data_IF_605532655903
#
_entry.id   IF_605532655903
#
_cell.length_a   1.000
_cell.length_b   1.000
_cell.length_c   1.000
_cell.angle_alpha   90.00
_cell.angle_beta   90.00
_cell.angle_gamma   90.00
#
_symmetry.space_group_name_H-M   'P 1'
#
loop_
_entity.id
_entity.type
_entity.pdbx_description
1 polymer ?
#
# COMPACT_ATOMS: atom_id res chain seq x y z
N UNK A 1 -11.58 -19.82 8.56
CA UNK A 1 -12.76 -20.77 7.75
C UNK A 1 -12.59 -19.68 7.01
N UNK A 2 -11.83 -20.19 5.67
CA UNK A 2 -12.47 -19.66 4.14
C UNK A 2 -13.22 -18.92 3.79
N UNK A 3 -13.68 -17.93 4.09
CA UNK A 3 -15.43 -17.48 3.46
C UNK A 3 -15.48 -16.94 2.18
N UNK A 4 -16.61 -16.84 1.54
CA UNK A 4 -16.68 -16.87 0.26
C UNK A 4 -15.98 -15.26 -0.39
N UNK A 5 -16.12 -14.70 -1.75
CA UNK A 5 -15.85 -13.01 -1.03
C UNK A 5 -16.64 -12.25 -0.56
N UNK A 6 -18.18 -12.71 -1.28
CA UNK A 6 -18.72 -11.93 -0.52
C UNK A 6 -19.03 -12.15 1.02
N UNK A 7 -19.06 -13.10 1.77
CA UNK A 7 -18.91 -12.79 3.06
C UNK A 7 -17.45 -11.56 3.32
N UNK A 8 -16.46 -12.00 2.83
CA UNK A 8 -15.02 -11.07 3.19
C UNK A 8 -15.30 -10.04 2.68
N UNK A 9 -15.85 -9.23 1.75
CA UNK A 9 -15.99 -7.83 1.26
C UNK A 9 -17.36 -7.25 2.29
N UNK A 10 -18.07 -7.93 2.71
CA UNK A 10 -18.72 -7.61 3.60
C UNK A 10 -18.42 -7.29 5.24
N UNK A 11 -17.17 -8.02 5.70
CA UNK A 11 -16.75 -7.88 6.93
C UNK A 11 -15.86 -6.85 6.80
N UNK A 12 -15.13 -6.52 5.43
CA UNK A 12 -14.38 -5.42 5.63
C UNK A 12 -14.81 -4.34 5.46
N UNK A 13 -16.41 -4.13 4.81
CA UNK A 13 -17.07 -3.07 4.70
C UNK A 13 -17.58 -2.38 5.91
N UNK A 14 -17.63 -3.56 7.24
CA UNK A 14 -17.74 -3.43 8.23
C UNK A 14 -17.03 -2.74 9.24
N UNK A 15 -15.56 -3.30 8.60
CA UNK A 15 -14.30 -3.04 9.52
C UNK A 15 -14.14 -1.74 8.86
N UNK A 16 -14.46 -0.71 7.62
CA UNK A 16 -14.31 0.21 7.23
C UNK A 16 -15.36 0.80 8.33
N UNK A 17 -16.76 1.04 8.17
CA UNK A 17 -17.82 1.47 8.73
C UNK A 17 -17.42 1.78 9.72
N UNK A 18 -16.86 0.47 11.16
CA UNK A 18 -16.39 1.05 11.84
C UNK A 18 -15.09 1.76 12.36
N UNK A 19 -14.23 2.09 10.98
CA UNK A 19 -12.87 2.85 11.17
C UNK A 19 -13.46 4.33 11.16
N UNK A 20 -14.54 4.57 10.12
CA UNK A 20 -14.82 6.00 9.85
C UNK A 20 -15.35 6.89 10.59
N UNK A 21 -15.71 6.89 12.46
CA UNK A 21 -15.52 7.57 12.98
C UNK A 21 -14.34 8.02 13.90
N UNK A 22 -13.47 7.43 13.68
CA UNK A 22 -11.95 7.44 14.10
C UNK A 22 -11.18 8.57 13.08
N UNK A 23 -11.30 8.58 11.69
CA UNK A 23 -10.69 9.55 10.74
C UNK A 23 -10.91 10.78 11.41
N UNK A 24 -10.13 11.96 10.64
CA UNK A 24 -10.66 13.15 10.68
C UNK A 24 -9.67 13.97 10.01
N UNK A 25 -10.45 14.83 9.00
CA UNK A 25 -9.75 15.63 8.47
C UNK A 25 -7.98 15.75 8.67
N UNK A 26 -7.17 15.96 7.80
CA UNK A 26 -5.86 16.13 7.94
C UNK A 26 -5.63 17.26 8.26
N UNK A 27 -4.92 18.15 8.78
CA UNK A 27 -4.42 19.54 8.78
C UNK A 27 -2.87 19.71 8.16
N UNK A 28 -1.97 18.75 7.36
CA UNK A 28 -0.54 19.06 7.06
C UNK A 28 -0.91 18.78 5.56
N UNK A 29 -0.38 19.54 4.63
CA UNK A 29 -0.45 19.43 3.40
C UNK A 29 -0.13 18.06 2.81
N UNK A 30 -1.62 17.97 1.85
CA UNK A 30 -1.57 16.77 1.20
C UNK A 30 -0.79 16.53 -0.25
N UNK A 31 -0.52 14.81 -0.41
CA UNK A 31 0.16 15.08 -1.30
C UNK A 31 0.01 15.68 -2.75
N UNK A 32 1.00 16.47 -3.30
CA UNK A 32 0.54 16.93 -5.03
C UNK A 32 0.51 16.44 -5.79
N UNK A 33 0.74 15.06 -6.05
CA UNK A 33 0.37 14.17 -7.15
C UNK A 33 -1.26 13.02 -6.46
N UNK A 34 -1.69 13.02 -7.85
CA UNK A 34 -3.17 11.91 -7.36
C UNK A 34 -2.95 10.53 -7.13
N UNK A 35 -3.36 9.95 -5.99
CA UNK A 35 -2.86 8.53 -5.99
C UNK A 35 -3.18 7.81 -7.47
N UNK A 36 -2.39 7.42 -7.91
CA UNK A 36 -2.75 6.12 -9.16
C UNK A 36 -3.47 5.13 -8.78
N UNK A 37 -3.48 4.46 -7.62
CA UNK A 37 -4.88 3.00 -7.32
C UNK A 37 -6.15 3.95 -6.84
N UNK A 38 -5.96 4.59 -6.36
CA UNK A 38 -7.46 5.42 -6.26
C UNK A 38 -7.80 6.25 -7.52
N UNK A 39 -7.65 7.15 -8.11
CA UNK A 39 -7.72 7.64 -9.20
C UNK A 39 -8.45 7.07 -10.32
N UNK A 40 -10.25 6.98 -10.92
CA UNK A 40 -10.19 6.00 -11.79
C UNK A 40 -10.34 4.52 -11.25
N UNK A 41 -10.68 4.04 -10.11
CA UNK A 41 -10.45 2.83 -9.40
C UNK A 41 -12.07 2.27 -9.76
N UNK A 42 -12.11 1.22 -10.62
CA UNK A 42 -13.04 0.65 -10.47
C UNK A 42 -14.28 0.07 -9.31
N UNK A 43 -13.30 -0.10 -7.82
CA UNK A 43 -13.45 -0.06 -6.46
C UNK A 43 -14.43 1.18 -5.76
N UNK A 44 -13.41 2.33 -6.40
CA UNK A 44 -14.10 3.21 -5.38
C UNK A 44 -15.01 3.92 -6.29
N UNK A 45 -15.51 3.58 -7.89
CA UNK A 45 -16.58 3.65 -8.24
C UNK A 45 -17.71 3.03 -8.27
N UNK A 46 -17.79 1.52 -8.16
CA UNK A 46 -18.52 0.45 -7.31
C UNK A 46 -18.77 1.05 -6.02
N UNK A 47 -18.35 1.21 -4.97
CA UNK A 47 -18.67 1.77 -3.63
C UNK A 47 -19.17 3.23 -3.30
N UNK A 48 -19.38 3.78 -4.68
CA UNK A 48 -19.96 5.24 -4.56
C UNK A 48 -19.33 6.39 -4.12
N UNK A 49 -17.92 6.21 -4.04
CA UNK A 49 -16.72 7.42 -3.72
C UNK A 49 -16.30 7.70 -4.31
N UNK A 50 -16.77 8.06 -5.81
CA UNK A 50 -15.75 8.73 -6.70
C UNK A 50 -16.11 10.35 -6.76
N UNK A 51 -16.55 10.74 -6.00
CA UNK A 51 -17.08 12.11 -5.96
C UNK A 51 -17.11 12.42 -4.68
N UNK A 52 -16.68 13.80 -4.31
CA UNK A 52 -16.92 14.72 -2.56
C UNK A 52 -16.50 13.63 -1.94
N UNK A 53 -15.86 12.64 -1.82
CA UNK A 53 -15.13 11.92 -0.33
C UNK A 53 -13.79 12.36 -0.32
N UNK A 54 -13.56 12.85 0.95
CA UNK A 54 -11.73 12.76 1.14
C UNK A 54 -11.29 11.27 0.52
N UNK A 55 -9.95 11.57 -0.18
CA UNK A 55 -8.72 10.58 -0.59
C UNK A 55 -8.29 9.92 0.76
N UNK A 56 -8.20 10.29 1.70
CA UNK A 56 -8.09 8.94 3.28
C UNK A 56 -8.94 8.40 3.11
N UNK A 57 -9.91 8.55 3.13
CA UNK A 57 -11.47 8.12 3.19
C UNK A 57 -11.82 6.96 1.92
N UNK A 58 -11.37 7.17 1.38
CA UNK A 58 -11.52 6.33 -0.60
C UNK A 58 -10.45 5.40 -0.18
N UNK A 59 -9.11 5.77 0.00
CA UNK A 59 -8.07 4.84 0.40
C UNK A 59 -7.94 3.68 1.32
N UNK A 60 -8.73 4.18 2.60
CA UNK A 60 -8.63 3.13 3.44
C UNK A 60 -9.52 2.06 2.78
N UNK A 61 -11.22 2.60 2.19
CA UNK A 61 -11.72 1.38 1.60
C UNK A 61 -11.13 0.66 0.63
N UNK A 62 -10.12 1.17 -0.26
CA UNK A 62 -9.66 0.53 -1.49
C UNK A 62 -8.50 -0.14 -1.28
N UNK A 63 -7.65 -0.48 0.10
CA UNK A 63 -6.66 -0.81 0.09
C UNK A 63 -7.13 -1.97 0.80
N UNK A 64 -8.54 -1.59 1.53
CA UNK A 64 -9.41 -3.32 2.37
C UNK A 64 -9.80 -4.33 1.43
N UNK A 65 -10.03 -3.77 0.47
CA UNK A 65 -10.33 -4.69 -0.77
C UNK A 65 -9.17 -4.99 -1.53
N UNK A 66 -8.33 -4.26 -1.57
CA UNK A 66 -6.92 -5.19 -2.20
C UNK A 66 -6.45 -6.06 -1.66
N UNK A 67 -7.01 -5.85 -0.27
CA UNK A 67 -6.22 -7.37 0.47
C UNK A 67 -6.96 -8.71 0.50
N UNK A 68 -8.25 -8.27 0.18
CA UNK A 68 -9.15 -9.32 -0.02
C UNK A 68 -8.46 -10.06 -1.36
N UNK A 69 -8.17 -9.28 -2.58
CA UNK A 69 -7.88 -9.65 -3.87
C UNK A 69 -6.91 -10.00 -3.61
N UNK A 70 -5.68 -9.71 -3.36
CA UNK A 70 -4.71 -10.02 -3.27
C UNK A 70 -4.42 -11.36 -2.85
N UNK A 71 -4.68 -11.65 -1.39
CA UNK A 71 -4.87 -13.17 -0.78
C UNK A 71 -5.80 -14.23 -1.63
N UNK A 72 -7.01 -13.69 -2.09
CA UNK A 72 -7.26 -14.59 -3.09
C UNK A 72 -6.33 -15.15 -4.10
N UNK A 73 -5.62 -14.08 -5.08
CA UNK A 73 -4.70 -14.17 -5.80
C UNK A 73 -3.71 -14.85 -5.51
N UNK A 74 -3.21 -15.39 -3.75
CA UNK A 74 -1.99 -15.83 -3.31
C UNK A 74 -2.54 -17.00 -3.38
N UNK A 75 -3.82 -17.35 -2.81
CA UNK A 75 -4.21 -18.82 -2.27
C UNK A 75 -4.73 -19.66 -4.08
N UNK A 76 -5.43 -18.37 -5.04
CA UNK A 76 -4.70 -19.03 -6.00
C UNK A 76 -3.24 -19.92 -6.62
N UNK A 77 -2.42 -18.64 -6.50
CA UNK A 77 -1.57 -19.16 -6.81
C UNK A 77 -0.20 -20.05 -6.66
N UNK A 78 -0.51 -20.46 -5.03
CA UNK A 78 -0.14 -21.95 -4.34
C UNK A 78 -0.92 -23.04 -4.94
N UNK A 79 -2.14 -23.79 -5.29
CA UNK A 79 -3.03 -24.27 -5.31
C UNK A 79 -2.44 -24.75 -6.75
N UNK A 80 -2.98 -23.56 -7.48
CA UNK A 80 -2.65 -23.94 -9.09
C UNK A 80 -1.41 -23.53 -10.15
N UNK A 81 -0.39 -22.79 -9.63
CA UNK A 81 0.59 -22.19 -10.46
C UNK A 81 2.10 -22.66 -9.88
N UNK A 82 2.11 -23.50 -10.10
CA UNK A 82 3.81 -23.93 -9.78
C UNK A 82 4.80 -23.55 -9.82
N UNK A 83 5.07 -23.28 -10.86
CA UNK A 83 6.62 -22.63 -11.08
C UNK A 83 6.48 -20.88 -10.85
N UNK A 84 5.48 -20.36 -10.92
CA UNK A 84 5.70 -18.78 -10.71
C UNK A 84 5.60 -19.26 -8.95
N UNK A 85 4.94 -19.75 -8.26
CA UNK A 85 5.13 -20.16 -6.67
C UNK A 85 5.96 -20.29 -6.68
N UNK A 86 6.80 -20.97 -7.16
CA UNK A 86 8.43 -22.04 -6.50
C UNK A 86 9.58 -20.22 -6.73
N UNK A 87 9.14 -19.72 -8.12
CA UNK A 87 9.88 -18.47 -8.12
C UNK A 87 9.44 -17.07 -7.52
N UNK A 88 8.73 -16.86 -6.87
CA UNK A 88 7.88 -15.97 -5.62
C UNK A 88 8.82 -16.26 -4.08
N UNK A 89 8.48 -17.73 -4.60
CA UNK A 89 9.73 -18.23 -2.70
C UNK A 89 11.58 -18.02 -3.01
N UNK A 90 11.60 -18.37 -4.32
CA UNK A 90 12.68 -18.31 -4.73
C UNK A 90 13.57 -16.57 -4.26
N UNK A 91 12.31 -16.07 -4.85
CA UNK A 91 12.81 -14.16 -4.67
C UNK A 91 13.07 -13.79 -3.19
N UNK A 92 11.39 -14.04 -2.59
CA UNK A 92 11.48 -13.74 -0.90
C UNK A 92 12.87 -14.45 -0.37
N UNK A 93 13.26 -15.95 -0.74
CA UNK A 93 14.47 -16.42 0.04
C UNK A 93 15.55 -15.47 -0.12
N UNK A 94 15.74 -14.99 -1.27
CA UNK A 94 16.96 -13.98 -1.42
C UNK A 94 16.97 -13.03 -1.31
N UNK A 95 15.04 -11.82 -0.99
CA UNK A 95 15.29 -10.68 -0.39
C UNK A 95 15.49 -10.91 1.35
N UNK A 96 15.29 -12.04 1.65
CA UNK A 96 15.41 -12.21 3.25
C UNK A 96 17.08 -12.58 3.52
N UNK A 97 17.89 -13.32 2.45
CA UNK A 97 19.05 -13.34 2.91
C UNK A 97 19.93 -11.92 2.20
N UNK A 98 19.58 -11.42 1.81
CA UNK A 98 19.68 -9.69 1.66
C UNK A 98 20.68 -9.46 2.75
N UNK A 99 21.95 -8.94 2.33
CA UNK A 99 23.04 -8.41 3.61
C UNK A 99 22.38 -6.79 3.79
N UNK A 100 22.72 -6.29 5.15
CA UNK A 100 22.35 -5.06 5.72
C UNK A 100 22.60 -3.85 4.23
N UNK A 101 21.75 -2.95 3.86
CA UNK A 101 22.20 -1.80 3.36
C UNK A 101 21.82 -0.67 4.09
N UNK A 102 22.63 0.16 4.57
CA UNK A 102 22.57 1.23 5.28
C UNK A 102 20.90 2.12 4.50
N UNK A 103 20.93 2.83 3.49
CA UNK A 103 20.34 3.07 2.67
C UNK A 103 18.90 2.93 2.43
N UNK A 104 18.56 1.85 2.48
CA UNK A 104 17.14 0.96 2.82
C UNK A 104 16.19 1.14 3.58
N UNK A 105 14.87 1.37 3.39
CA UNK A 105 13.96 2.19 4.07
C UNK A 105 14.13 3.17 4.85
N UNK A 106 14.63 4.34 4.04
CA UNK A 106 15.23 5.64 4.44
C UNK A 106 14.09 6.73 4.11
N UNK A 107 13.56 7.86 4.49
CA UNK A 107 12.64 8.24 3.84
C UNK A 107 13.01 9.64 2.90
N UNK A 108 12.59 9.72 1.92
CA UNK A 108 13.31 10.45 0.64
C UNK A 108 13.99 11.94 0.70
N UNK A 109 14.03 12.39 1.88
CA UNK A 109 14.37 13.87 2.05
C UNK A 109 15.74 13.63 3.10
N UNK A 110 16.35 12.41 3.32
CA UNK A 110 17.66 11.92 3.55
C UNK A 110 18.45 11.21 2.18
N UNK A 111 17.40 10.63 1.27
CA UNK A 111 18.39 10.49 0.03
C UNK A 111 19.30 11.05 -0.87
N UNK A 112 20.38 10.97 -0.35
CA UNK A 112 21.44 11.63 -1.06
C UNK A 112 22.35 12.38 -0.19
N UNK A 113 22.03 12.48 1.34
CA UNK A 113 22.73 12.78 2.56
C UNK A 113 23.57 12.12 2.79
N UNK A 114 25.21 12.34 2.88
CA UNK A 114 26.24 11.36 3.36
C UNK A 114 25.90 10.86 4.30
N UNK A 115 26.08 9.56 3.82
CA UNK A 115 25.66 8.56 5.45
C UNK A 115 26.37 8.43 6.24
N UNK A 116 28.06 8.66 5.89
CA UNK A 116 28.97 8.38 6.30
C UNK A 116 29.57 9.33 5.80
N UNK A 117 30.25 10.34 7.23
CA UNK A 117 31.33 10.95 7.03
C UNK A 117 32.56 10.27 6.56
N UNK A 118 34.03 10.62 5.97
CA UNK A 118 34.98 10.02 6.06
C UNK A 118 36.06 10.44 7.43
N UNK A 119 36.48 9.23 8.10
CA UNK A 119 36.97 9.17 9.62
C UNK A 119 37.84 9.85 9.58
N UNK A 120 38.28 10.56 10.81
CA UNK A 120 39.65 11.02 11.02
C UNK A 120 40.52 10.12 12.06
N UNK A 121 41.94 10.44 11.56
CA UNK A 121 42.71 9.14 12.07
C UNK A 121 43.04 9.16 13.45
N UNK A 122 43.18 8.48 14.54
CA UNK A 122 43.14 8.53 16.08
C UNK A 122 41.78 8.21 16.75
N UNK A 123 40.61 8.33 15.77
CA UNK A 123 39.50 8.60 16.58
C UNK A 123 39.35 6.52 16.99
N UNK A 124 38.52 6.32 18.19
CA UNK A 124 38.20 4.66 18.34
C UNK A 124 37.04 3.80 17.37
N UNK A 125 37.15 2.91 16.58
CA UNK A 125 36.14 2.48 15.85
C UNK A 125 35.62 3.16 14.38
N UNK A 126 37.27 3.10 14.03
CA UNK A 126 37.09 3.65 12.11
C UNK A 126 36.92 2.43 11.41
N UNK A 127 35.48 2.26 11.50
CA UNK A 127 34.68 2.19 10.07
C UNK A 127 33.36 2.63 9.69
N UNK A 128 33.30 2.89 8.76
CA UNK A 128 32.00 3.31 8.03
C UNK A 128 30.63 1.96 7.94
N UNK A 129 29.19 2.77 8.53
CA UNK A 129 28.49 2.10 8.03
C UNK A 129 28.28 1.32 6.46
N UNK A 130 28.76 2.39 5.66
CA UNK A 130 29.08 1.55 4.21
C UNK A 130 30.11 0.43 3.73
N UNK A 131 31.09 0.71 4.87
CA UNK A 131 32.34 -0.51 5.06
C UNK A 131 31.94 -1.41 5.66
N UNK A 132 31.05 -1.61 6.83
CA UNK A 132 30.54 -2.60 7.48
C UNK A 132 29.50 -3.20 6.73
N UNK A 133 28.74 -2.37 5.79
CA UNK A 133 27.62 -3.01 4.48
C UNK A 133 28.30 -3.70 3.44
N UNK A 134 29.58 -3.42 3.27
CA UNK A 134 30.29 -4.13 2.39
C UNK A 134 31.36 -5.24 2.38
N UNK A 135 31.41 -4.92 4.03
CA UNK A 135 32.42 -6.63 4.23
C UNK A 135 31.05 -7.40 4.18
N UNK A 136 29.92 -6.87 5.18
CA UNK A 136 28.59 -8.30 5.46
C UNK A 136 28.46 -8.64 3.74
N UNK A 137 28.38 -7.71 2.95
CA UNK A 137 27.86 -8.19 1.56
C UNK A 137 28.82 -9.11 1.11
N UNK A 138 30.37 -8.76 0.93
CA UNK A 138 31.19 -9.72 0.95
C UNK A 138 31.16 -11.08 1.24
N UNK A 139 30.90 -11.06 2.56
CA UNK A 139 30.90 -12.50 3.59
C UNK A 139 29.87 -13.27 2.75
N UNK A 140 28.70 -12.61 2.80
CA UNK A 140 27.13 -13.26 2.76
C UNK A 140 26.93 -13.41 1.74
N UNK A 141 27.85 -12.93 0.22
CA UNK A 141 27.38 -12.59 -1.14
C UNK A 141 26.88 -14.55 -1.50
N UNK A 142 25.25 -14.36 -1.45
CA UNK A 142 25.02 -15.82 -2.60
C UNK A 142 25.72 -15.75 -4.31
N UNK A 143 25.84 -17.08 -4.61
CA UNK A 143 25.89 -16.94 -5.51
C UNK A 143 24.75 -16.59 -6.26
N UNK A 144 24.90 -15.86 -7.78
CA UNK A 144 23.72 -15.52 -8.62
C UNK A 144 23.12 -16.74 -8.67
N UNK A 145 21.69 -16.30 -8.87
CA UNK A 145 20.57 -17.46 -9.54
C UNK A 145 21.54 -18.29 -10.69
N UNK A 146 21.06 -19.33 -11.20
CA UNK A 146 21.30 -19.50 -12.70
C UNK A 146 20.13 -18.75 -13.62
N UNK A 147 20.65 -18.45 -14.73
CA UNK A 147 19.66 -17.82 -15.75
C UNK A 147 18.74 -19.04 -16.27
N UNK A 148 17.29 -18.34 -15.49
CA UNK A 148 15.95 -18.96 -16.33
C UNK A 148 16.67 -19.38 -18.05
N UNK A 149 16.04 -20.82 -18.17
CA UNK A 149 16.08 -21.48 -19.58
C UNK A 149 15.27 -20.69 -20.21
N UNK A 150 15.09 -20.23 -21.72
CA UNK A 150 13.68 -20.02 -22.50
C UNK A 150 12.41 -20.75 -21.94
N UNK A 151 12.70 -21.46 -22.44
CA UNK A 151 11.10 -22.49 -21.86
C UNK A 151 10.95 -22.21 -20.62
N UNK A 152 11.49 -21.89 -19.71
CA UNK A 152 11.67 -21.62 -18.26
C UNK A 152 10.69 -20.67 -18.12
N UNK A 153 11.08 -19.73 -19.01
CA UNK A 153 10.36 -18.40 -18.54
C UNK A 153 9.47 -18.08 -19.26
N UNK A 154 8.85 -18.83 -20.50
CA UNK A 154 7.93 -19.14 -21.53
C UNK A 154 6.84 -19.42 -20.42
N UNK A 155 7.47 -20.78 -19.60
CA UNK A 155 6.57 -21.19 -19.09
C UNK A 155 5.52 -20.36 -17.84
N UNK A 156 6.50 -19.53 -17.12
CA UNK A 156 6.65 -18.80 -15.86
C UNK A 156 5.60 -17.23 -15.93
N UNK A 157 5.63 -17.02 -17.62
CA UNK A 157 4.89 -15.93 -18.34
C UNK A 157 3.31 -16.68 -18.23
N UNK A 158 3.27 -17.51 -18.84
CA UNK A 158 1.68 -18.24 -18.99
C UNK A 158 1.33 -18.28 -17.74
N UNK A 159 1.76 -18.79 -16.63
CA UNK A 159 1.82 -18.70 -14.93
C UNK A 159 1.15 -17.22 -14.35
N UNK A 160 2.05 -16.19 -14.89
CA UNK A 160 1.90 -14.84 -14.82
C UNK A 160 0.65 -14.58 -15.28
N UNK A 161 0.45 -14.75 -16.34
CA UNK A 161 -0.88 -14.39 -17.15
C UNK A 161 -2.23 -14.62 -16.59
N UNK A 162 -2.05 -16.34 -16.10
CA UNK A 162 -3.49 -16.86 -15.50
C UNK A 162 -3.35 -16.23 -13.97
N UNK A 163 -2.31 -15.73 -13.34
CA UNK A 163 -2.68 -14.99 -12.19
C UNK A 163 -3.34 -13.56 -12.21
N UNK A 164 -2.96 -13.09 -13.41
CA UNK A 164 -3.59 -11.98 -13.79
C UNK A 164 -5.11 -11.96 -14.19
N UNK A 165 -4.96 -12.71 -14.97
CA UNK A 165 -6.63 -13.21 -15.19
C UNK A 165 -7.49 -13.24 -14.27
N UNK A 166 -7.06 -14.41 -13.18
CA UNK A 166 -7.49 -14.37 -12.03
C UNK A 166 -8.02 -13.24 -11.22
N UNK A 167 -7.16 -12.72 -11.49
CA UNK A 167 -6.96 -11.16 -10.31
C UNK A 167 -8.23 -10.18 -10.76
N UNK A 168 -7.71 -10.08 -12.24
CA UNK A 168 -9.36 -9.00 -13.28
C UNK A 168 -10.52 -10.16 -12.97
N UNK A 169 -10.94 -11.32 -12.26
CA UNK A 169 -11.95 -11.88 -12.28
C UNK A 169 -12.09 -11.71 -10.51
N UNK A 170 -11.81 -11.70 -9.54
CA UNK A 170 -11.66 -11.79 -7.80
C UNK A 170 -12.17 -10.47 -8.22
N UNK A 171 -11.33 -9.09 -8.87
CA UNK A 171 -11.53 -7.50 -8.99
C UNK A 171 -13.10 -7.45 -9.20
N UNK A 172 -13.27 -7.96 -9.84
CA UNK A 172 -15.04 -7.76 -10.70
C UNK A 172 -15.51 -8.18 -9.55
N UNK A 173 -15.25 -9.21 -9.07
CA UNK A 173 -16.88 -9.97 -7.84
C UNK A 173 -16.62 -9.02 -7.07
N UNK A 174 -15.47 -8.60 -6.47
CA UNK A 174 -15.83 -7.42 -5.54
C UNK A 174 -16.11 -6.23 -5.59
N UNK A 175 -16.08 -6.15 -6.93
CA UNK A 175 -16.82 -4.68 -7.93
C UNK A 175 -18.37 -5.02 -7.47
N UNK A 176 -18.99 -6.54 -7.99
CA UNK A 176 -20.64 -6.50 -8.18
C UNK A 176 -20.84 -6.68 -6.34
N UNK A 177 -20.17 -7.24 -5.59
CA UNK A 177 -20.55 -7.39 -4.27
C UNK A 177 -20.84 -5.57 -3.50
N UNK A 178 -19.57 -4.95 -3.39
CA UNK A 178 -18.98 -3.87 -3.12
C UNK A 178 -20.56 -2.78 -3.52
N UNK A 179 -21.50 -3.04 -4.64
CA UNK A 179 -22.87 -2.06 -5.42
C UNK A 179 -23.49 -2.62 -4.15
N UNK A 180 -23.97 -3.51 -3.69
CA UNK A 180 -24.71 -4.09 -2.56
C UNK A 180 -24.46 -2.87 -1.45
N UNK A 181 -23.25 -2.59 -1.15
CA UNK A 181 -23.25 -2.12 0.36
C UNK A 181 -22.93 -0.51 0.17
N UNK A 182 -23.31 -0.19 -1.49
CA UNK A 182 -23.43 1.19 -1.58
C UNK A 182 -23.95 1.86 -0.86
N UNK A 183 -25.32 1.68 -0.74
CA UNK A 183 -26.21 2.63 -0.01
C UNK A 183 -25.55 3.03 1.57
N UNK A 184 -25.02 1.70 2.19
CA UNK A 184 -24.79 1.92 3.79
C UNK A 184 -23.11 2.58 3.73
N UNK A 185 -22.42 2.94 2.87
CA UNK A 185 -21.36 3.19 2.24
C UNK A 185 -21.72 4.69 2.45
N UNK A 186 -22.72 5.12 1.22
CA UNK A 186 -22.94 6.66 0.99
C UNK A 186 -23.12 7.45 2.53
N UNK A 187 -24.56 6.97 2.94
CA UNK A 187 -25.31 7.06 4.62
C UNK A 187 -24.05 7.60 5.11
N UNK A 188 -22.77 6.33 5.61
CA UNK A 188 -22.44 6.54 6.40
C UNK A 188 -21.57 7.91 6.64
N UNK A 189 -20.66 7.89 4.75
CA UNK A 189 -20.45 9.38 4.61
C UNK A 189 -21.05 10.38 5.28
N UNK A 190 -22.25 10.69 4.54
CA UNK A 190 -23.17 11.63 4.90
C UNK A 190 -22.77 11.86 6.11
N UNK A 191 -23.60 10.62 6.82
CA UNK A 191 -23.66 10.64 8.67
C UNK A 191 -22.17 11.04 9.56
N UNK A 192 -21.16 10.79 9.24
CA UNK A 192 -19.73 10.59 9.81
C UNK A 192 -18.73 11.60 9.63
N UNK A 193 -18.49 11.39 7.78
CA UNK A 193 -17.52 12.23 7.08
C UNK A 193 -17.81 13.65 6.54
N UNK A 194 -18.99 13.91 6.46
CA UNK A 194 -19.24 15.24 5.77
C UNK A 194 -18.94 16.03 7.50
N UNK A 195 -20.11 16.09 8.40
CA UNK A 195 -20.22 16.67 9.58
C UNK A 195 -18.48 17.00 10.24
N UNK A 196 -17.70 16.36 10.21
CA UNK A 196 -16.54 16.08 10.45
C UNK A 196 -16.01 17.26 9.93
N UNK A 197 -15.55 17.16 7.92
CA UNK A 197 -15.15 18.53 7.40
C UNK A 197 -16.20 19.55 7.80
N UNK A 198 -17.43 19.97 7.84
CA UNK A 198 -17.81 20.99 8.66
C UNK A 198 -17.78 21.26 9.60
N UNK A 199 -17.26 20.78 10.88
CA UNK A 199 -16.53 21.33 11.87
C UNK A 199 -15.04 21.78 12.06
N UNK A 200 -14.47 20.88 10.40
CA UNK A 200 -12.73 21.49 10.51
C UNK A 200 -13.32 23.15 10.17
N UNK A 201 -13.91 23.10 8.78
CA UNK A 201 -14.49 24.15 8.68
C UNK A 201 -14.77 25.25 8.82
N UNK A 202 -15.95 25.33 10.28
CA UNK A 202 -16.20 25.72 11.09
C UNK A 202 -15.48 26.44 12.01
N UNK A 203 -14.64 25.47 12.30
CA UNK A 203 -13.32 26.20 13.24
C UNK A 203 -12.33 26.66 12.78
N UNK A 204 -11.80 26.62 11.36
CA UNK A 204 -10.92 27.38 10.48
C UNK A 204 -11.79 28.85 10.15
N UNK A 205 -13.11 29.12 9.73
CA UNK A 205 -13.40 30.07 10.04
C UNK A 205 -13.41 31.67 11.26
N UNK A 206 -13.76 30.26 12.36
CA UNK A 206 -13.33 30.71 13.48
C UNK A 206 -11.97 31.74 13.77
N UNK A 207 -11.25 30.71 13.59
CA UNK A 207 -9.33 30.91 13.67
C UNK A 207 -9.21 32.39 12.86
N UNK A 208 -9.50 32.49 11.96
CA UNK A 208 -9.29 33.47 10.83
C UNK A 208 -10.09 34.68 10.66
N UNK A 209 -11.51 34.48 11.36
CA UNK A 209 -11.84 35.73 12.12
C UNK A 209 -11.52 36.86 13.55
N UNK A 210 -10.35 35.77 14.12
CA UNK A 210 -9.63 36.37 15.64
C UNK A 210 -9.27 37.38 15.46
N UNK A 211 -9.65 38.31 15.96
CA UNK A 211 -8.46 39.94 16.13
C UNK A 211 -7.67 39.78 16.55
N UNK A 212 -6.74 38.50 17.02
CA UNK A 212 -5.44 37.78 17.45
C UNK A 212 -4.92 38.05 15.70
N UNK A 213 -5.56 37.61 14.43
CA UNK A 213 -5.02 37.29 13.32
C UNK A 213 -4.07 38.31 12.95
N UNK A 214 -2.80 38.28 12.66
CA UNK A 214 -1.80 39.19 12.17
C UNK A 214 -2.08 39.52 10.78
N UNK A 215 -3.11 40.25 10.58
CA UNK A 215 -3.85 40.18 8.66
C UNK A 215 -4.53 41.60 8.97
N UNK A 216 -4.20 42.79 9.73
CA UNK A 216 -4.55 44.19 9.28
C UNK A 216 -3.46 45.14 9.00
#
# INVERSE_FOLDING_TARGET
MEGSIEARVSHEVDNWLRWLPKWRPGTHRSRTRLCRRCFGSPIIAAAGLSTDVPHAVQHALSMRMKLIIDSAVDDYTDRNLPLLRREIRLSEERKAHRPYRPGEGLPPEVAGLELDPEPEPGQPYLFTLGELASQTAAEQAPPPPEPLSEPEKEAIRAEVKLADQYAKQIGRRVCVELVQHRDRIEKAVGDIVEPQIAQLLADLDRELDSPLWPGL
#
